data_IF_622707606863
#
_entry.id   IF_622707606863
#
_cell.length_a   1.000
_cell.length_b   1.000
_cell.length_c   1.000
_cell.angle_alpha   90.00
_cell.angle_beta   90.00
_cell.angle_gamma   90.00
#
_symmetry.space_group_name_H-M   'P 1'
#
loop_
_entity.id
_entity.type
_entity.pdbx_description
1 polymer ?
#
# COMPACT_ATOMS: atom_id res chain seq x y z
N UNK A 1 10.13 6.94 1.13
CA UNK A 1 10.40 6.41 0.40
C UNK A 1 9.09 5.69 -0.70
N UNK A 2 9.19 5.51 -1.52
CA UNK A 2 8.32 5.45 -2.57
C UNK A 2 8.87 3.81 -3.53
N UNK A 3 7.92 3.00 -3.51
CA UNK A 3 8.94 1.72 -3.54
C UNK A 3 8.02 1.45 -5.23
N UNK A 4 8.38 0.99 -6.26
CA UNK A 4 6.79 0.45 -7.37
C UNK A 4 8.14 -0.26 -8.47
N UNK A 5 7.36 -0.57 -9.73
CA UNK A 5 8.15 -1.00 -10.74
C UNK A 5 8.37 0.15 -11.67
N UNK A 6 9.04 -0.25 -12.79
CA UNK A 6 9.30 0.80 -13.56
C UNK A 6 8.09 1.95 -14.35
N UNK A 7 6.63 1.31 -14.06
CA UNK A 7 5.55 1.56 -14.47
C UNK A 7 5.00 2.70 -13.23
N UNK A 8 5.20 2.09 -12.29
CA UNK A 8 5.15 3.29 -11.01
C UNK A 8 5.73 4.51 -10.78
N UNK A 9 7.04 4.67 -11.88
CA UNK A 9 7.43 5.85 -11.85
C UNK A 9 7.06 7.36 -12.23
N UNK A 10 6.56 7.25 -13.20
CA UNK A 10 5.71 8.51 -13.53
C UNK A 10 4.62 9.11 -12.80
N UNK A 11 3.73 8.31 -11.89
CA UNK A 11 2.60 8.63 -10.51
C UNK A 11 3.86 9.17 -9.36
N UNK A 12 4.72 8.47 -9.00
CA UNK A 12 5.56 8.56 -8.09
C UNK A 12 6.45 9.97 -8.02
N UNK A 13 6.90 10.42 -9.71
CA UNK A 13 7.52 11.53 -9.64
C UNK A 13 6.08 12.71 -9.58
N UNK A 14 4.91 12.84 -10.19
CA UNK A 14 4.16 13.64 -9.73
C UNK A 14 3.73 13.81 -8.50
N UNK A 15 3.71 12.91 -7.79
CA UNK A 15 3.38 12.97 -6.12
C UNK A 15 4.55 13.50 -5.68
N UNK A 16 5.80 13.37 -6.06
CA UNK A 16 7.24 14.24 -5.64
C UNK A 16 7.19 15.66 -5.74
N UNK A 17 6.46 15.56 -7.18
CA UNK A 17 6.29 17.07 -7.56
C UNK A 17 5.41 17.92 -6.89
N UNK A 18 4.00 17.48 -6.48
CA UNK A 18 3.33 17.82 -6.16
C UNK A 18 3.21 18.22 -4.23
N UNK A 19 4.23 17.58 -3.70
CA UNK A 19 4.51 17.71 -2.15
C UNK A 19 5.48 19.11 -1.90
N UNK A 20 4.84 19.73 -0.71
CA UNK A 20 5.58 20.94 -0.78
C UNK A 20 7.22 20.35 0.10
N UNK A 21 7.28 19.75 0.41
CA UNK A 21 8.66 19.28 1.47
C UNK A 21 9.13 18.30 0.22
N UNK A 22 9.03 18.74 -1.15
CA UNK A 22 9.75 17.71 -1.72
C UNK A 22 11.08 16.70 -1.55
N UNK A 23 11.95 17.25 -1.20
CA UNK A 23 13.33 16.63 -0.02
C UNK A 23 12.78 15.45 0.31
N UNK A 24 11.90 15.37 1.46
CA UNK A 24 11.56 14.46 2.10
C UNK A 24 11.01 13.39 1.31
N UNK A 25 10.95 13.29 0.12
CA UNK A 25 10.25 12.24 -0.63
C UNK A 25 11.54 12.01 -1.16
N UNK A 26 11.63 10.34 -1.08
CA UNK A 26 12.41 9.94 -2.37
C UNK A 26 11.78 8.91 -3.05
N UNK A 27 11.82 9.23 -4.42
CA UNK A 27 11.44 8.47 -5.54
C UNK A 27 11.83 7.41 -6.12
N UNK A 28 12.32 6.05 -5.63
CA UNK A 28 13.09 4.58 -6.00
C UNK A 28 12.12 3.86 -6.97
N UNK A 29 10.96 4.30 -7.80
CA UNK A 29 10.56 3.38 -8.35
C UNK A 29 11.18 3.15 -9.41
N UNK A 30 11.08 1.66 -10.04
CA UNK A 30 11.49 0.89 -10.95
C UNK A 30 13.50 0.90 -11.20
N UNK A 31 13.97 1.79 -9.84
CA UNK A 31 15.65 2.04 -9.30
C UNK A 31 16.39 0.87 -9.34
N UNK A 32 15.13 -0.19 -8.33
CA UNK A 32 15.86 -1.33 -7.57
C UNK A 32 15.37 -3.05 -7.95
N UNK A 33 16.15 -3.50 -7.89
CA UNK A 33 15.40 -4.79 -8.14
C UNK A 33 15.25 -5.47 -7.00
N UNK A 34 14.15 -6.33 -6.79
CA UNK A 34 13.46 -6.74 -5.54
C UNK A 34 14.32 -7.20 -4.29
N UNK A 35 15.65 -7.66 -4.73
CA UNK A 35 16.38 -8.19 -3.70
C UNK A 35 16.85 -6.29 -2.69
N UNK A 36 16.87 -5.66 -3.52
CA UNK A 36 17.45 -4.10 -3.42
C UNK A 36 16.32 -3.78 -2.42
N UNK A 37 15.34 -3.26 -3.35
CA UNK A 37 13.70 -3.31 -2.93
C UNK A 37 13.63 -3.80 -1.24
N UNK A 38 14.01 -5.20 -1.07
CA UNK A 38 13.80 -5.75 0.39
C UNK A 38 14.45 -5.59 1.35
N UNK A 39 15.89 -4.78 0.94
CA UNK A 39 16.30 -4.37 1.79
C UNK A 39 16.17 -3.03 2.34
N UNK A 40 15.58 -2.05 1.64
CA UNK A 40 15.19 -1.04 1.49
C UNK A 40 13.62 -1.12 2.75
N UNK A 41 12.87 -2.01 2.57
CA UNK A 41 12.05 -2.96 2.78
C UNK A 41 12.09 -3.37 4.69
N UNK A 42 12.95 -3.77 5.02
CA UNK A 42 14.03 -4.39 5.80
C UNK A 42 14.47 -3.06 7.34
N UNK A 43 14.56 -2.22 6.40
CA UNK A 43 14.71 -0.53 6.86
C UNK A 43 14.16 0.07 7.33
N UNK A 44 12.67 -0.22 6.68
CA UNK A 44 11.37 0.84 7.11
C UNK A 44 10.59 0.49 8.35
N UNK A 45 10.46 1.18 9.28
CA UNK A 45 10.15 1.44 10.60
C UNK A 45 8.98 0.69 10.63
N UNK A 46 8.12 1.44 9.65
CA UNK A 46 6.18 0.75 9.03
C UNK A 46 6.12 0.81 7.19
N UNK A 47 5.13 0.35 6.64
CA UNK A 47 5.07 0.35 5.58
C UNK A 47 3.32 0.71 5.37
N UNK A 48 3.48 1.46 4.44
CA UNK A 48 1.88 1.57 3.38
C UNK A 48 2.00 0.85 2.25
N UNK A 49 1.25 0.35 1.80
CA UNK A 49 1.03 -0.63 0.79
C UNK A 49 -0.43 -1.09 0.27
N UNK A 50 -0.52 -1.35 -0.99
CA UNK A 50 -1.13 -2.28 -1.43
C UNK A 50 -0.99 -4.04 -1.55
N UNK A 51 -2.14 -4.56 -1.66
CA UNK A 51 -1.25 -6.05 -1.57
C UNK A 51 -1.10 -6.21 -2.78
N UNK A 52 0.49 -6.57 -2.70
CA UNK A 52 1.54 -6.98 -3.48
C UNK A 52 2.59 -7.59 -3.29
N UNK A 53 3.63 -8.15 -3.51
CA UNK A 53 4.59 -8.86 -3.04
C UNK A 53 5.44 -8.00 -2.37
N UNK A 54 5.56 -6.77 -2.09
CA UNK A 54 6.49 -6.07 -0.87
C UNK A 54 5.75 -6.39 0.28
N UNK A 55 4.09 -6.13 -0.07
CA UNK A 55 3.28 -6.58 1.53
C UNK A 55 4.01 -7.42 2.07
N UNK A 56 4.39 -8.90 1.42
CA UNK A 56 4.32 -10.31 1.69
C UNK A 56 6.02 -10.08 1.95
N UNK A 57 7.02 -9.02 1.53
CA UNK A 57 8.44 -9.38 2.21
C UNK A 57 8.39 -8.30 3.12
N UNK A 58 7.50 -7.24 3.68
CA UNK A 58 7.37 -6.51 4.60
C UNK A 58 7.35 -7.51 5.72
N UNK A 59 6.19 -8.38 5.65
CA UNK A 59 5.59 -9.24 6.35
C UNK A 59 6.62 -10.36 7.02
N UNK A 60 7.01 -10.70 6.27
CA UNK A 60 8.09 -11.95 6.47
C UNK A 60 9.57 -11.35 7.54
N UNK A 61 9.92 -9.97 7.04
CA UNK A 61 10.59 -9.07 8.20
C UNK A 61 9.57 -8.62 9.41
N UNK A 62 9.00 -9.10 9.35
CA UNK A 62 7.87 -8.40 10.56
C UNK A 62 7.76 -6.93 10.86
N UNK A 63 7.83 -6.34 9.79
CA UNK A 63 7.01 -4.80 9.40
C UNK A 63 6.14 -4.41 10.16
N UNK A 64 5.58 -3.79 10.61
CA UNK A 64 4.06 -3.16 10.67
C UNK A 64 3.52 -2.40 9.34
N UNK A 65 2.32 -2.90 8.89
CA UNK A 65 1.87 -2.67 7.73
C UNK A 65 0.65 -2.16 7.83
N UNK A 66 0.47 -1.28 7.12
CA UNK A 66 -0.72 -0.71 6.56
C UNK A 66 -1.50 -0.96 5.18
N UNK A 67 -1.99 -2.17 5.04
CA UNK A 67 -2.38 -3.07 3.51
C UNK A 67 -3.88 -2.10 3.65
N UNK A 68 -3.60 -1.28 2.06
CA UNK A 68 -4.81 -0.72 2.01
C UNK A 68 -5.56 -1.65 -0.01
N UNK A 69 -6.68 -1.53 0.89
CA UNK A 69 -7.76 -2.72 -0.24
C UNK A 69 -8.25 -2.06 -0.69
N UNK A 70 -8.60 -2.22 -2.08
CA UNK A 70 -9.38 -1.51 -3.31
C UNK A 70 -10.67 -2.54 -3.73
N UNK A 71 -10.58 -3.63 -4.91
CA UNK A 71 -11.51 -3.93 -5.42
C UNK A 71 -11.41 -5.65 -5.43
N UNK A 72 -10.29 -5.85 -4.06
CA UNK A 72 -10.20 -7.16 -3.66
C UNK A 72 -10.90 -6.85 -1.64
N UNK A 73 -10.32 -8.11 -0.94
CA UNK A 73 -10.59 -8.22 0.36
C UNK A 73 -9.91 -9.02 1.03
N UNK A 74 -9.42 -8.80 2.32
CA UNK A 74 -8.03 -9.17 2.68
C UNK A 74 -8.76 -11.11 2.95
N UNK A 75 -9.76 -11.29 3.39
CA UNK A 75 -11.02 -12.21 3.71
C UNK A 75 -10.30 -13.59 2.30
N UNK A 76 -9.58 -13.30 1.25
CA UNK A 76 -9.31 -13.75 0.35
C UNK A 76 -8.28 -15.09 1.06
N UNK A 77 -8.33 -14.62 2.09
CA UNK A 77 -6.38 -15.09 2.43
C UNK A 77 -4.87 -14.55 2.46
N UNK A 78 -5.48 -13.42 1.51
CA UNK A 78 -3.92 -12.47 1.20
C UNK A 78 -2.95 -11.57 2.10
N UNK A 79 -3.54 -11.76 3.73
CA UNK A 79 -3.38 -11.06 4.57
C UNK A 79 -1.78 -11.02 4.76
N UNK A 80 -1.16 -9.63 5.56
CA UNK A 80 0.35 -9.76 6.01
C UNK A 80 0.31 -10.61 6.56
N UNK A 81 1.17 -11.76 6.37
CA UNK A 81 1.19 -13.06 7.35
C UNK A 81 2.10 -12.95 8.79
N UNK A 82 1.74 -13.34 9.72
CA UNK A 82 2.02 -13.31 11.45
C UNK A 82 2.89 -12.06 11.57
N UNK A 83 2.13 -10.97 11.17
CA UNK A 83 2.67 -9.70 11.28
C UNK A 83 1.70 -8.50 12.00
N UNK A 84 2.18 -7.37 12.62
CA UNK A 84 1.65 -6.66 12.96
C UNK A 84 0.36 -5.80 11.53
N UNK A 85 -0.34 -5.64 11.42
CA UNK A 85 -1.34 -4.92 10.57
C UNK A 85 -2.22 -4.55 10.25
N UNK A 86 -2.43 -3.05 10.05
CA UNK A 86 -4.19 -2.57 9.56
C UNK A 86 -4.57 -2.75 8.60
N UNK A 87 -5.42 -3.37 8.06
CA UNK A 87 -6.17 -3.76 6.95
C UNK A 87 -7.06 -2.41 6.89
N UNK A 88 -6.91 -1.56 5.67
CA UNK A 88 -7.80 -0.18 5.86
C UNK A 88 -8.41 -0.59 4.70
N UNK A 89 -9.72 -0.60 4.26
CA UNK A 89 -10.63 -0.38 3.57
C UNK A 89 -11.97 0.72 3.33
N UNK A 90 -12.91 0.76 2.82
CA UNK A 90 -14.16 1.05 2.67
C UNK A 90 -15.08 0.17 3.09
N UNK A 91 -15.48 0.08 4.36
CA UNK A 91 -16.76 -0.39 4.50
C UNK A 91 -18.32 -0.85 4.29
N UNK A 92 -18.69 -1.55 4.11
CA UNK A 92 -20.22 -2.30 3.24
C UNK A 92 -20.35 -1.45 2.06
N UNK A 93 -19.41 -1.67 1.40
CA UNK A 93 -19.70 -1.46 -0.30
C UNK A 93 -19.86 -2.58 -0.81
N UNK A 94 -21.48 -2.72 -1.22
CA UNK A 94 -21.96 -3.31 -1.94
C UNK A 94 -21.63 -4.28 -3.12
N UNK A 95 -20.31 -3.44 -3.55
CA UNK A 95 -20.10 -4.09 -5.11
C UNK A 95 -18.68 -4.55 -4.63
N UNK A 96 -18.00 -4.71 -3.47
CA UNK A 96 -16.86 -5.84 -3.15
C UNK A 96 -17.08 -6.93 -2.39
N UNK A 97 -16.07 -7.81 -3.00
CA UNK A 97 -15.41 -8.11 -3.73
C UNK A 97 -15.71 -7.57 -5.25
N UNK A 98 -15.41 -7.30 -5.96
CA UNK A 98 -15.20 -7.37 -7.17
C UNK A 98 -15.21 -8.71 -8.35
N UNK A 99 -13.48 -9.30 -8.09
CA UNK A 99 -13.72 -10.45 -8.25
C UNK A 99 -12.59 -10.86 -7.33
N UNK A 100 -11.92 -11.91 -7.25
CA UNK A 100 -10.75 -13.09 -6.34
C UNK A 100 -10.04 -11.88 -6.81
N UNK A 101 -9.40 -11.61 -7.65
CA UNK A 101 -7.70 -10.66 -8.12
C UNK A 101 -8.28 -9.82 -8.49
N UNK A 102 -9.12 -9.27 -8.59
CA UNK A 102 -9.68 -7.79 -8.72
C UNK A 102 -9.68 -7.62 -10.01
N UNK A 103 -9.82 -6.38 -10.49
CA UNK A 103 -10.14 -5.77 -12.08
C UNK A 103 -9.15 -4.75 -12.08
N UNK A 104 -8.40 -4.40 -13.07
CA UNK A 104 -7.68 -3.44 -13.92
C UNK A 104 -8.60 -1.92 -13.97
N UNK A 105 -9.83 -1.86 -14.11
CA UNK A 105 -10.67 -0.64 -14.40
C UNK A 105 -12.14 -1.40 -13.41
N UNK A 106 -12.75 0.11 -12.54
CA UNK A 106 -13.95 -0.31 -11.90
C UNK A 106 -15.08 -0.19 -13.10
N UNK A 107 -15.47 -1.80 -12.64
CA UNK A 107 -17.06 -2.13 -13.81
C UNK A 107 -17.93 -1.05 -13.69
N UNK A 108 -17.81 -0.56 -12.00
CA UNK A 108 -18.98 0.14 -11.71
C UNK A 108 -19.15 1.69 -12.29
N UNK A 109 -17.93 2.00 -12.38
CA UNK A 109 -17.18 3.29 -13.57
C UNK A 109 -17.14 4.69 -12.04
N UNK A 110 -17.69 4.24 -10.83
CA UNK A 110 -17.42 5.30 -9.40
C UNK A 110 -16.53 4.96 -8.82
N UNK A 111 -15.03 3.80 -8.37
CA UNK A 111 -13.94 3.40 -7.97
C UNK A 111 -14.07 4.21 -6.34
N UNK A 112 -15.70 3.98 -5.67
CA UNK A 112 -15.70 3.98 -3.87
C UNK A 112 -14.70 3.56 -3.49
N UNK A 113 -14.28 2.45 -3.92
CA UNK A 113 -13.62 1.75 -2.80
C UNK A 113 -12.30 2.02 -2.99
N UNK A 114 -11.64 2.84 -3.82
CA UNK A 114 -10.65 3.63 -3.41
C UNK A 114 -11.17 5.58 -2.98
N UNK A 115 -11.91 5.97 -3.69
CA UNK A 115 -11.72 7.46 -3.45
C UNK A 115 -12.61 8.14 -2.29
N UNK A 116 -13.51 6.93 -1.30
CA UNK A 116 -13.95 6.99 -0.49
C UNK A 116 -12.59 6.32 0.58
N UNK A 117 -12.03 6.36 0.34
CA UNK A 117 -11.37 6.16 1.74
C UNK A 117 -10.40 7.40 2.19
N UNK A 118 -11.09 7.37 3.70
CA UNK A 118 -10.17 8.29 4.52
C UNK A 118 -9.20 7.71 5.38
N UNK A 119 -7.94 7.34 5.36
CA UNK A 119 -6.71 6.72 5.96
C UNK A 119 -6.33 7.98 7.25
N UNK A 120 -6.97 7.43 8.44
CA UNK A 120 -6.14 7.76 9.54
C UNK A 120 -5.15 7.81 9.93
N UNK A 121 -3.83 8.37 9.55
CA UNK A 121 -2.88 8.26 9.38
C UNK A 121 -1.79 8.46 10.47
N UNK A 122 -2.26 9.71 11.42
CA UNK A 122 -1.74 10.03 12.60
C UNK A 122 -2.33 8.91 13.46
N UNK A 123 -3.61 8.65 13.70
CA UNK A 123 -4.16 8.02 14.52
C UNK A 123 -3.67 6.52 14.40
N UNK A 124 -2.78 5.67 12.81
CA UNK A 124 -2.37 4.32 13.00
C UNK A 124 -1.03 5.01 13.55
N UNK A 125 -0.30 5.37 13.48
CA UNK A 125 1.38 5.67 13.88
C UNK A 125 1.14 6.19 15.28
N UNK A 126 0.31 7.03 15.24
CA UNK A 126 0.59 7.39 17.24
C UNK A 126 0.14 5.62 18.04
N UNK A 127 -0.69 5.15 17.46
CA UNK A 127 -0.88 3.10 18.53
C UNK A 127 0.63 2.87 18.43
N UNK A 128 1.47 3.28 16.95
CA UNK A 128 2.68 2.38 17.10
C UNK A 128 3.59 2.62 17.48
N UNK A 129 3.58 4.14 17.94
CA UNK A 129 5.09 4.99 18.86
C UNK A 129 5.39 4.25 20.28
N UNK A 130 4.09 3.38 20.45
CA UNK A 130 4.61 2.99 21.95
C UNK A 130 4.46 1.93 22.02
#
# INVERSE_FOLDING_TARGET
>A
VLLGGKDDSPMAEELVASYPSKSLILNTCGKYNLNQSASIVQQAAYLYTHDTGLMHIAAAFKKRIVSIWGNTVPEFGMYPYKTEYVAWQVENLPCRPCSKIGYNSCPKKHFKCMKDQTLPVHEIEAAWKK
#
